data_IF_093400000339
#
_entry.id   IF_093400000339
#
_cell.length_a   1.000
_cell.length_b   1.000
_cell.length_c   1.000
_cell.angle_alpha   90.00
_cell.angle_beta   90.00
_cell.angle_gamma   90.00
#
_symmetry.space_group_name_H-M   'P 1'
#
loop_
_entity.id
_entity.type
_entity.pdbx_description
1 polymer ?
#
# COMPACT_ATOMS: atom_id res chain seq x y z
N UNK A 1 10.13 38.68 -70.85
CA UNK A 1 9.74 40.12 -70.05
C UNK A 1 8.69 39.17 -68.35
N UNK A 2 9.45 39.11 -67.23
CA UNK A 2 8.12 39.06 -66.21
C UNK A 2 8.69 39.76 -65.21
N UNK A 3 7.52 40.71 -64.76
CA UNK A 3 7.77 41.46 -63.89
C UNK A 3 7.23 40.59 -62.63
N UNK A 4 8.48 40.94 -61.90
CA UNK A 4 8.05 40.32 -60.01
C UNK A 4 7.92 41.12 -59.35
N UNK A 5 6.63 41.51 -58.74
CA UNK A 5 5.77 42.02 -57.68
C UNK A 5 6.24 41.25 -56.68
N UNK A 6 7.25 42.18 -55.38
CA UNK A 6 7.18 42.16 -54.52
C UNK A 6 6.03 42.58 -53.22
N UNK A 7 5.33 41.14 -52.53
CA UNK A 7 4.37 41.83 -51.59
C UNK A 7 5.73 42.14 -49.93
N UNK A 8 5.13 43.12 -49.73
CA UNK A 8 5.41 43.72 -48.46
C UNK A 8 4.69 43.02 -47.53
N UNK A 9 5.22 42.06 -46.47
CA UNK A 9 4.90 41.96 -45.54
C UNK A 9 4.70 42.82 -44.77
N UNK A 10 3.63 43.22 -43.41
CA UNK A 10 3.47 43.98 -42.62
C UNK A 10 3.84 43.41 -41.19
N UNK A 11 5.15 43.30 -40.87
CA UNK A 11 4.61 42.37 -39.14
C UNK A 11 4.57 43.37 -38.24
N UNK A 12 2.68 43.23 -37.75
CA UNK A 12 2.63 43.95 -37.05
C UNK A 12 3.17 43.30 -35.73
N UNK A 13 4.22 43.73 -34.31
CA UNK A 13 4.26 43.59 -33.69
C UNK A 13 3.27 43.86 -32.46
N UNK A 14 2.05 42.86 -32.24
CA UNK A 14 1.35 42.74 -31.19
C UNK A 14 2.52 42.86 -29.77
N UNK A 15 2.89 43.94 -28.96
CA UNK A 15 3.59 43.89 -27.15
C UNK A 15 2.09 43.33 -26.52
N UNK A 16 2.05 42.05 -26.04
CA UNK A 16 1.31 41.61 -25.14
C UNK A 16 1.84 42.13 -24.16
N UNK A 17 1.67 42.96 -23.33
CA UNK A 17 2.13 42.94 -21.86
C UNK A 17 1.34 41.68 -20.82
N UNK A 18 2.42 40.57 -20.96
CA UNK A 18 1.42 39.60 -19.77
C UNK A 18 1.55 39.92 -18.86
N UNK A 19 0.91 39.71 -17.71
CA UNK A 19 1.15 39.38 -16.51
C UNK A 19 1.73 38.33 -16.31
N UNK A 20 3.17 38.00 -15.61
CA UNK A 20 3.92 37.01 -14.72
C UNK A 20 3.23 36.41 -13.90
N UNK A 21 2.54 35.30 -14.28
CA UNK A 21 2.20 33.86 -13.39
C UNK A 21 3.30 33.01 -13.68
N UNK A 22 4.40 32.98 -12.77
CA UNK A 22 5.46 32.10 -12.08
C UNK A 22 4.39 31.43 -11.46
N UNK A 23 3.66 30.27 -11.96
CA UNK A 23 3.77 29.21 -10.92
C UNK A 23 4.71 28.05 -10.68
N UNK A 24 4.69 28.32 -9.59
CA UNK A 24 6.65 27.62 -9.50
C UNK A 24 6.23 25.98 -9.84
N UNK A 25 7.31 25.50 -11.07
CA UNK A 25 7.28 24.69 -11.71
C UNK A 25 7.65 23.35 -10.63
N UNK A 26 8.49 23.58 -9.27
CA UNK A 26 9.17 23.61 -8.25
C UNK A 26 7.37 22.40 -7.54
N UNK A 27 6.87 23.30 -7.59
CA UNK A 27 5.35 22.41 -6.74
C UNK A 27 4.68 21.47 -8.02
N UNK A 28 4.78 21.28 -9.19
CA UNK A 28 4.06 20.56 -9.84
C UNK A 28 5.24 19.60 -9.90
N UNK A 29 6.60 19.59 -10.34
CA UNK A 29 7.29 17.93 -9.90
C UNK A 29 7.04 17.71 -8.99
N UNK A 30 6.67 18.01 -7.12
CA UNK A 30 6.23 17.44 -6.27
C UNK A 30 5.10 16.34 -6.36
N UNK A 31 3.98 17.43 -6.86
CA UNK A 31 2.42 16.64 -7.13
C UNK A 31 2.95 15.29 -7.88
N UNK A 32 3.98 15.99 -8.87
CA UNK A 32 4.03 14.49 -10.12
C UNK A 32 4.49 12.95 -9.50
N UNK A 33 5.74 13.31 -8.59
CA UNK A 33 6.29 12.30 -8.01
C UNK A 33 5.89 11.64 -6.74
N UNK A 34 4.81 12.25 -6.33
CA UNK A 34 3.98 11.82 -4.92
C UNK A 34 2.69 10.60 -6.18
N UNK A 35 2.31 11.23 -7.30
CA UNK A 35 1.16 10.93 -8.14
C UNK A 35 2.00 9.14 -8.67
N UNK A 36 3.52 9.07 -8.57
CA UNK A 36 4.13 7.54 -9.49
C UNK A 36 4.36 6.73 -8.68
N UNK A 37 3.90 6.91 -6.70
CA UNK A 37 4.29 5.73 -6.49
C UNK A 37 3.63 5.84 -4.83
N UNK A 38 1.79 5.40 -4.76
CA UNK A 38 1.02 5.70 -4.17
C UNK A 38 1.63 3.96 -2.75
N UNK A 39 2.07 3.33 -3.24
CA UNK A 39 2.72 2.28 -2.54
C UNK A 39 3.96 2.30 -1.58
N UNK A 40 4.48 3.76 -1.59
CA UNK A 40 5.29 3.67 -0.75
C UNK A 40 4.79 4.87 0.28
N UNK A 41 3.63 5.23 0.24
CA UNK A 41 3.32 6.30 1.46
C UNK A 41 2.18 5.84 2.02
N UNK A 42 1.79 4.23 1.82
CA UNK A 42 0.89 3.24 2.66
C UNK A 42 1.78 3.02 4.19
N UNK A 43 3.43 2.88 3.53
CA UNK A 43 4.34 2.77 4.76
C UNK A 43 4.31 3.95 5.85
N UNK A 44 4.23 4.95 5.54
CA UNK A 44 4.28 6.19 6.03
C UNK A 44 3.41 6.87 7.49
N UNK A 45 2.27 6.15 7.16
CA UNK A 45 1.07 6.60 7.99
C UNK A 45 0.46 6.01 9.03
N UNK A 46 1.13 4.73 8.81
CA UNK A 46 -0.06 3.24 9.35
C UNK A 46 0.63 3.13 11.05
N UNK A 47 1.64 3.52 11.36
CA UNK A 47 1.87 3.42 12.74
C UNK A 47 3.74 3.12 12.74
N UNK A 48 4.13 2.74 14.41
CA UNK A 48 5.47 2.49 14.53
C UNK A 48 5.84 1.53 14.60
N UNK A 49 6.76 0.24 13.75
CA UNK A 49 7.33 -0.41 12.99
C UNK A 49 7.82 -1.06 14.50
N UNK A 50 8.79 -0.06 15.14
CA UNK A 50 9.68 -0.70 16.38
C UNK A 50 7.97 -1.05 17.70
N UNK A 51 7.23 -0.34 17.52
CA UNK A 51 6.40 -0.76 18.63
C UNK A 51 5.31 -1.73 18.26
N UNK A 52 5.58 -1.92 16.69
CA UNK A 52 4.45 -3.03 16.07
C UNK A 52 5.25 -4.46 16.41
N UNK A 53 6.98 -4.39 16.01
CA UNK A 53 8.08 -5.75 16.68
C UNK A 53 7.67 -6.36 17.74
N UNK A 54 6.92 -5.05 18.94
CA UNK A 54 6.62 -5.74 20.43
C UNK A 54 5.08 -6.64 20.39
N UNK A 55 4.62 -5.94 19.16
CA UNK A 55 2.90 -6.47 19.41
C UNK A 55 3.12 -7.43 18.77
N UNK A 56 3.89 -7.87 17.73
CA UNK A 56 4.31 -9.55 16.60
C UNK A 56 4.54 -10.24 17.47
N UNK A 57 5.11 -10.25 18.98
CA UNK A 57 5.45 -11.19 19.82
C UNK A 57 4.05 -12.33 19.93
N UNK A 58 2.90 -11.68 20.17
CA UNK A 58 1.50 -12.18 20.20
C UNK A 58 1.68 -13.69 19.10
N UNK A 59 2.33 -12.82 17.91
CA UNK A 59 1.53 -13.94 16.32
C UNK A 59 3.00 -14.94 16.33
N UNK A 60 4.17 -14.43 16.70
CA UNK A 60 5.12 -14.90 16.57
C UNK A 60 5.52 -16.49 16.67
N UNK A 61 4.49 -17.40 17.61
CA UNK A 61 4.62 -18.53 17.90
C UNK A 61 3.87 -18.83 16.74
N UNK A 62 3.16 -18.95 15.87
CA UNK A 62 2.29 -19.32 15.12
C UNK A 62 2.48 -18.93 13.70
N UNK A 63 3.02 -17.85 13.46
CA UNK A 63 3.63 -17.21 11.89
C UNK A 63 4.83 -17.26 11.90
N UNK A 64 5.58 -17.20 10.60
CA UNK A 64 7.01 -16.76 10.58
C UNK A 64 6.45 -15.69 9.36
N UNK A 65 7.86 -14.73 9.15
CA UNK A 65 7.63 -13.16 8.38
C UNK A 65 8.62 -13.33 7.27
N UNK A 66 9.56 -13.99 7.48
CA UNK A 66 10.48 -13.98 6.53
C UNK A 66 10.52 -14.65 5.07
N UNK A 67 11.17 -14.61 4.08
CA UNK A 67 11.40 -15.26 2.84
C UNK A 67 11.32 -16.66 3.01
N UNK A 68 10.67 -17.53 2.16
CA UNK A 68 11.06 -18.90 2.87
C UNK A 68 11.31 -19.84 3.68
N UNK A 69 11.00 -18.73 4.74
CA UNK A 69 10.68 -19.87 6.21
C UNK A 69 9.44 -20.41 6.30
N UNK A 70 9.55 -22.17 6.57
CA UNK A 70 8.62 -22.67 6.88
C UNK A 70 7.39 -22.34 7.51
N UNK A 71 6.59 -22.54 7.43
CA UNK A 71 4.84 -22.33 8.00
C UNK A 71 5.16 -23.26 9.22
N UNK A 72 3.97 -22.78 10.44
CA UNK A 72 4.34 -23.38 11.35
C UNK A 72 2.56 -23.72 11.98
N UNK A 73 1.99 -23.41 13.24
CA UNK A 73 0.67 -23.59 13.42
C UNK A 73 -0.13 -22.46 12.15
N UNK A 74 0.25 -20.92 11.99
CA UNK A 74 -0.06 -20.58 10.97
C UNK A 74 0.54 -20.41 9.90
N UNK A 75 0.21 -20.20 8.02
CA UNK A 75 0.87 -19.89 7.57
C UNK A 75 1.91 -18.64 7.55
N UNK A 76 3.36 -19.05 6.73
CA UNK A 76 4.43 -17.97 6.69
C UNK A 76 3.50 -16.44 6.32
N UNK A 77 4.04 -15.40 6.75
CA UNK A 77 3.28 -14.39 6.60
C UNK A 77 3.68 -13.36 5.20
N UNK A 78 5.39 -13.66 4.27
CA UNK A 78 6.20 -13.09 3.38
C UNK A 78 4.99 -12.94 2.31
N UNK A 79 5.20 -11.77 1.58
CA UNK A 79 4.09 -11.07 0.07
C UNK A 79 2.43 -11.49 1.05
N UNK A 80 2.63 -11.11 2.37
CA UNK A 80 0.87 -11.23 2.78
C UNK A 80 0.19 -9.92 2.18
N UNK A 81 0.64 -8.81 2.14
CA UNK A 81 -0.18 -7.42 1.96
C UNK A 81 -0.52 -7.99 -0.04
N UNK A 82 -1.63 -7.13 -0.16
CA UNK A 82 -1.96 -6.93 -1.18
C UNK A 82 -2.31 -8.43 -2.02
N UNK A 83 -1.95 -9.85 -1.28
CA UNK A 83 -2.46 -10.90 -1.47
C UNK A 83 -3.38 -11.28 -1.23
N UNK A 84 -4.00 -12.52 -2.30
CA UNK A 84 -5.61 -13.24 -2.06
C UNK A 84 -5.46 -14.35 -0.81
N UNK A 85 -6.04 -14.18 0.31
CA UNK A 85 -6.37 -15.41 1.34
C UNK A 85 -6.28 -16.59 0.62
N UNK A 86 -5.75 -17.09 1.87
CA UNK A 86 -5.27 -18.62 1.36
C UNK A 86 -4.54 -18.71 0.29
N UNK A 87 -3.67 -17.79 0.10
CA UNK A 87 -2.67 -18.43 -1.16
C UNK A 87 -1.29 -18.99 -0.77
N UNK A 88 -1.16 -19.12 -0.05
CA UNK A 88 0.50 -19.39 0.89
C UNK A 88 0.25 -21.36 0.43
N UNK A 89 1.46 -21.79 -0.65
CA UNK A 89 1.34 -23.36 -1.24
C UNK A 89 1.46 -23.58 0.27
N UNK A 90 1.35 -25.22 0.36
CA UNK A 90 1.75 -25.85 1.55
C UNK A 90 0.97 -25.81 2.98
N UNK A 91 0.23 -24.70 2.71
CA UNK A 91 -0.87 -24.81 4.46
C UNK A 91 -2.43 -24.79 4.00
N UNK A 92 -2.30 -25.74 5.33
CA UNK A 92 -4.03 -26.07 4.92
C UNK A 92 -4.84 -25.23 5.78
N UNK A 93 -5.50 -24.31 4.49
CA UNK A 93 -6.51 -23.40 5.44
C UNK A 93 -7.95 -23.77 5.43
N UNK A 94 -8.83 -22.93 6.19
CA UNK A 94 -10.27 -22.90 6.61
C UNK A 94 -10.94 -23.36 5.11
N UNK A 95 -11.98 -24.23 5.26
CA UNK A 95 -13.13 -23.65 3.67
C UNK A 95 -13.40 -22.18 3.90
N UNK A 96 -14.01 -21.65 5.05
CA UNK A 96 -14.19 -20.27 4.95
C UNK A 96 -13.15 -19.10 4.57
N UNK A 97 -11.98 -19.23 5.20
CA UNK A 97 -11.12 -18.26 4.17
C UNK A 97 -10.65 -18.92 3.30
N UNK A 98 -10.90 -19.92 2.25
CA UNK A 98 -10.76 -20.14 1.01
C UNK A 98 -11.49 -19.56 0.34
N UNK A 99 -13.08 -19.57 1.19
CA UNK A 99 -14.28 -18.92 0.22
C UNK A 99 -14.54 -17.23 0.44
N UNK A 100 -13.61 -17.16 0.97
CA UNK A 100 -13.61 -15.57 1.42
C UNK A 100 -13.62 -14.85 0.31
N UNK A 101 -13.22 -14.68 -0.50
CA UNK A 101 -12.48 -14.43 -1.42
C UNK A 101 -11.31 -13.07 -0.95
N UNK A 102 -10.99 -12.31 0.08
CA UNK A 102 -10.47 -11.84 0.53
C UNK A 102 -8.99 -11.16 -0.13
N UNK A 103 -9.11 -9.75 -0.60
CA UNK A 103 -7.64 -9.75 -0.81
C UNK A 103 -7.31 -8.79 1.20
N UNK A 104 -5.73 -9.25 1.09
CA UNK A 104 -5.17 -8.78 2.23
C UNK A 104 -4.62 -7.04 2.02
N UNK A 105 -5.33 -6.42 1.33
CA UNK A 105 -5.01 -5.02 1.57
C UNK A 105 -4.94 -4.42 3.07
N UNK A 106 -4.59 -3.61 3.06
CA UNK A 106 -4.27 -2.71 4.70
C UNK A 106 -5.96 -3.04 5.22
N UNK A 107 -6.77 -2.28 4.79
CA UNK A 107 -8.05 -2.48 5.41
C UNK A 107 -8.31 -3.65 5.80
N UNK A 108 -8.20 -4.73 5.11
CA UNK A 108 -8.64 -6.04 5.43
C UNK A 108 -7.75 -6.54 6.39
N UNK A 109 -6.60 -6.33 6.68
CA UNK A 109 -5.64 -6.64 7.55
C UNK A 109 -5.69 -6.06 9.06
N UNK A 110 -6.54 -4.92 9.04
CA UNK A 110 -7.12 -4.37 10.14
C UNK A 110 -8.22 -4.69 10.73
N UNK A 111 -9.30 -4.70 9.79
CA UNK A 111 -10.43 -5.50 10.36
C UNK A 111 -9.80 -6.54 10.92
N UNK A 112 -9.06 -7.88 9.81
CA UNK A 112 -8.89 -8.82 10.28
C UNK A 112 -7.92 -9.36 11.39
N UNK A 113 -7.37 -8.35 11.87
CA UNK A 113 -6.46 -7.95 13.18
C UNK A 113 -7.61 -7.53 14.44
N UNK A 114 -8.68 -6.93 13.91
CA UNK A 114 -9.67 -6.35 15.24
C UNK A 114 -10.33 -7.60 15.27
N UNK A 115 -11.12 -8.47 14.56
CA UNK A 115 -12.30 -9.61 14.84
C UNK A 115 -11.96 -10.50 14.19
N UNK A 116 -10.64 -11.21 13.74
CA UNK A 116 -11.21 -12.08 12.96
C UNK A 116 -12.30 -13.50 12.67
N UNK A 117 -13.03 -13.63 13.58
CA UNK A 117 -14.34 -14.27 13.18
C UNK A 117 -15.38 -13.50 13.37
N UNK A 118 -15.65 -12.36 13.22
CA UNK A 118 -16.43 -11.24 12.33
C UNK A 118 -15.70 -11.29 10.92
N UNK A 119 -15.18 -11.12 10.32
CA UNK A 119 -14.69 -11.31 9.30
C UNK A 119 -14.86 -12.17 8.23
N UNK A 120 -14.34 -13.43 8.88
CA UNK A 120 -14.17 -14.38 8.26
C UNK A 120 -15.02 -15.71 9.32
N UNK A 121 -16.68 -15.60 9.45
CA UNK A 121 -16.98 -16.47 10.25
C UNK A 121 -16.26 -17.90 9.74
N UNK A 122 -15.95 -18.64 10.64
CA UNK A 122 -15.29 -20.22 10.96
C UNK A 122 -14.20 -20.51 9.82
N UNK A 123 -13.11 -19.21 10.65
CA UNK A 123 -11.78 -19.01 10.10
C UNK A 123 -11.31 -20.17 11.76
N UNK A 124 -9.78 -20.40 11.33
CA UNK A 124 -9.26 -21.52 12.72
C UNK A 124 -8.12 -20.79 13.03
N UNK A 125 -8.03 -19.56 12.91
CA UNK A 125 -6.89 -18.77 13.36
C UNK A 125 -7.70 -18.60 14.96
N UNK A 126 -6.91 -19.23 15.91
CA UNK A 126 -7.07 -18.78 17.24
C UNK A 126 -6.49 -17.38 17.77
N UNK A 127 -7.12 -16.61 17.72
CA UNK A 127 -6.73 -14.76 17.83
C UNK A 127 -8.46 -14.24 18.35
N UNK A 128 -8.23 -13.77 19.57
CA UNK A 128 -9.68 -13.07 19.73
C UNK A 128 -9.74 -11.44 18.96
N UNK A 129 -8.52 -11.20 18.75
CA UNK A 129 -8.53 -9.35 18.28
C UNK A 129 -7.82 -8.74 18.96
N UNK A 130 -7.47 -7.68 17.90
CA UNK A 130 -6.56 -6.27 19.00
C UNK A 130 -8.01 -4.96 19.03
N UNK A 131 -8.00 -5.21 19.96
CA UNK A 131 -8.81 -4.12 19.90
C UNK A 131 -8.35 -2.26 19.71
N UNK A 132 -7.31 -1.93 20.18
CA UNK A 132 -6.57 -0.44 20.01
C UNK A 132 -5.82 -0.49 18.46
N UNK A 133 -7.09 0.28 18.09
CA UNK A 133 -6.52 1.26 16.48
C UNK A 133 -4.99 1.23 16.25
N UNK A 134 -4.23 2.19 17.45
CA UNK A 134 -3.03 2.66 17.32
C UNK A 134 -2.20 1.30 17.02
N UNK A 135 -2.61 0.11 18.07
CA UNK A 135 -1.78 -1.20 18.69
C UNK A 135 -1.99 -2.17 16.80
N UNK A 136 -3.39 -1.62 16.39
CA UNK A 136 -3.20 -2.67 15.05
C UNK A 136 -2.21 -2.07 13.78
N UNK A 137 -2.58 -0.24 13.86
CA UNK A 137 -1.74 0.53 13.03
C UNK A 137 -0.18 -0.08 12.64
N UNK A 138 0.42 0.17 14.40
CA UNK A 138 1.52 -0.47 14.81
C UNK A 138 2.43 -1.54 14.21
N UNK A 139 1.42 -2.75 14.90
CA UNK A 139 1.43 -3.60 13.78
C UNK A 139 1.89 -4.48 12.93
N UNK A 140 0.64 -3.65 12.01
CA UNK A 140 0.56 -3.58 10.58
C UNK A 140 2.35 -2.79 9.62
N UNK A 141 2.71 -2.03 10.54
CA UNK A 141 3.82 -0.87 10.31
C UNK A 141 5.04 -2.23 10.07
N UNK A 142 5.01 -2.80 10.90
CA UNK A 142 6.39 -3.77 11.35
C UNK A 142 5.81 -5.18 9.72
N UNK A 143 4.91 -5.53 10.37
CA UNK A 143 4.34 -6.56 9.47
C UNK A 143 4.87 -6.25 8.08
N UNK A 144 4.25 -5.38 7.76
CA UNK A 144 4.76 -4.54 5.69
C UNK A 144 6.25 -4.69 5.98
N UNK A 145 7.02 -3.78 6.76
CA UNK A 145 8.67 -3.72 6.71
C UNK A 145 9.28 -4.99 6.59
N UNK A 146 8.71 -6.06 7.27
CA UNK A 146 9.26 -7.55 7.42
C UNK A 146 9.01 -8.90 6.32
N UNK A 147 7.38 -8.30 5.79
CA UNK A 147 6.90 -9.11 4.76
C UNK A 147 6.75 -8.48 3.47
N UNK A 148 7.37 -7.08 2.93
CA UNK A 148 6.76 -6.97 1.61
C UNK A 148 8.24 -7.40 0.96
N UNK A 149 7.42 -7.73 -0.53
CA UNK A 149 8.40 -8.63 -1.21
C UNK A 149 9.54 -7.71 -1.95
#
# INVERSE_FOLDING_TARGET
>A
MVASTKKLVIVIFITCIGCDQRIDEASNQEIEKNILNPESEISLNIGDAERGRKLYFQCRACHSVKQNESHKIGPNLFGVFNSKAAKSDGFIYSTALINSNLIWDVNNLDRWLEKPYELVPGNQMIFSGMKNKNDRDDLLAYLYKETAE
#
